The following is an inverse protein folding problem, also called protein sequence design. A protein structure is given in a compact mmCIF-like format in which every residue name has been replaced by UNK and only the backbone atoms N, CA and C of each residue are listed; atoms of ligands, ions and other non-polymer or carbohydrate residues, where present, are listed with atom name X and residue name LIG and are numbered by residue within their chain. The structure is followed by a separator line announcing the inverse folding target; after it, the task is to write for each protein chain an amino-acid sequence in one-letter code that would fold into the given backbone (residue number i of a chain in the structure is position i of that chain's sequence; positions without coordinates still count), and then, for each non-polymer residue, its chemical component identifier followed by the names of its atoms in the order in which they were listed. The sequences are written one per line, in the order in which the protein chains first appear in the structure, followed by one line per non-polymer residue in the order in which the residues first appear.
data_IF_632570467495
#
_entry.id   IF_632570467495
#
_cell.length_a   1.000
_cell.length_b   1.000
_cell.length_c   1.000
_cell.angle_alpha   90.00
_cell.angle_beta   90.00
_cell.angle_gamma   90.00
#
_symmetry.space_group_name_H-M   'P 1'
#
loop_
_entity.id
_entity.type
_entity.pdbx_description
1 polymer ?
#
# COMPACT_ATOMS: atom_id res chain seq x y z
N UNK A 1 -66.74 -21.39 1.70
CA UNK A 1 -67.02 -20.70 3.19
C UNK A 1 -66.08 -19.16 3.02
N UNK A 2 -66.57 -18.12 1.91
CA UNK A 2 -65.49 -17.10 2.16
C UNK A 2 -66.67 -15.83 2.05
N UNK A 3 -68.20 -15.88 2.07
CA UNK A 3 -68.85 -15.04 2.15
C UNK A 3 -69.48 -14.72 3.71
N UNK A 4 -69.72 -15.66 4.45
CA UNK A 4 -69.90 -15.45 5.61
C UNK A 4 -68.90 -14.68 6.85
N UNK A 5 -67.48 -15.02 6.19
CA UNK A 5 -66.06 -14.25 7.09
C UNK A 5 -66.40 -12.55 6.55
N UNK A 6 -66.39 -12.52 5.82
CA UNK A 6 -66.57 -10.83 4.86
C UNK A 6 -67.70 -10.06 6.00
N UNK A 7 -68.56 -10.77 5.99
CA UNK A 7 -70.15 -10.10 6.36
C UNK A 7 -70.06 -9.62 8.12
N UNK A 8 -69.21 -10.97 8.71
CA UNK A 8 -68.53 -10.68 10.21
C UNK A 8 -67.74 -9.64 10.30
N UNK A 9 -66.71 -9.59 9.18
CA UNK A 9 -65.74 -8.20 9.57
C UNK A 9 -65.96 -6.81 9.16
N UNK A 10 -67.16 -6.83 8.41
CA UNK A 10 -67.74 -5.74 8.03
C UNK A 10 -68.84 -5.24 9.43
N UNK A 11 -69.88 -6.44 9.40
CA UNK A 11 -70.06 -5.63 10.68
C UNK A 11 -69.76 -5.37 11.93
N UNK A 12 -68.61 -5.75 12.59
CA UNK A 12 -67.47 -6.01 13.83
C UNK A 12 -67.08 -4.18 13.23
N UNK A 13 -66.95 -4.02 12.12
CA UNK A 13 -66.08 -2.88 12.17
C UNK A 13 -67.50 -1.23 12.05
N UNK A 14 -68.35 -1.72 11.51
CA UNK A 14 -69.88 -0.83 11.72
C UNK A 14 -70.16 -0.70 13.18
N UNK A 15 -70.52 -1.76 13.85
CA UNK A 15 -70.52 -1.96 15.65
C UNK A 15 -69.68 -1.00 16.26
N UNK A 16 -68.31 -1.11 15.50
CA UNK A 16 -67.11 -0.08 16.03
C UNK A 16 -67.14 1.20 16.04
N UNK A 17 -67.11 1.58 14.89
CA UNK A 17 -67.86 3.15 14.18
C UNK A 17 -68.79 3.64 15.27
N UNK A 18 -69.83 2.93 15.74
CA UNK A 18 -71.40 3.14 15.90
C UNK A 18 -70.95 3.44 17.36
N UNK A 19 -70.43 2.16 18.20
CA UNK A 19 -69.70 2.49 19.82
C UNK A 19 -68.91 3.81 19.73
N UNK A 20 -68.18 4.22 18.85
CA UNK A 20 -67.19 5.62 19.16
C UNK A 20 -68.26 6.90 18.51
N UNK A 21 -69.25 6.66 18.36
CA UNK A 21 -70.20 7.99 17.87
C UNK A 21 -70.95 8.22 18.65
N UNK A 22 -71.27 7.90 19.60
CA UNK A 22 -71.99 7.60 21.10
C UNK A 22 -71.81 8.33 22.08
N UNK A 23 -70.70 9.28 22.21
CA UNK A 23 -70.38 9.41 23.47
C UNK A 23 -69.92 11.30 22.94
N UNK A 24 -70.48 11.90 23.07
CA UNK A 24 -71.12 13.33 22.14
C UNK A 24 -72.59 13.58 21.96
N UNK A 25 -73.40 14.30 22.62
CA UNK A 25 -73.54 15.01 23.83
C UNK A 25 -74.94 14.82 24.60
N UNK A 26 -75.33 15.94 25.36
CA UNK A 26 -74.67 16.91 25.87
C UNK A 26 -75.95 16.77 27.28
N UNK A 27 -75.51 18.05 28.44
CA UNK A 27 -76.20 18.54 28.84
C UNK A 27 -75.77 19.25 30.67
N UNK A 28 -76.06 20.13 30.86
CA UNK A 28 -75.78 20.64 32.20
C UNK A 28 -76.28 20.52 33.18
N UNK A 29 -76.17 20.60 34.80
CA UNK A 29 -76.81 20.60 35.88
C UNK A 29 -76.02 21.10 37.13
N UNK A 30 -75.83 22.46 37.77
CA UNK A 30 -75.12 22.81 38.78
C UNK A 30 -74.98 22.01 39.98
N UNK A 31 -74.27 21.69 40.56
CA UNK A 31 -74.43 21.95 42.18
C UNK A 31 -72.64 21.68 42.26
N UNK A 32 -72.66 23.28 43.30
CA UNK A 32 -71.38 23.68 43.94
C UNK A 32 -70.46 23.05 44.45
N UNK A 33 -69.79 22.16 44.18
CA UNK A 33 -68.27 22.13 44.90
C UNK A 33 -66.93 22.88 44.53
N UNK A 34 -65.95 23.20 45.47
CA UNK A 34 -65.30 24.41 44.91
C UNK A 34 -63.74 23.46 44.71
N UNK A 35 -63.06 23.65 43.70
CA UNK A 35 -61.64 24.04 43.68
C UNK A 35 -61.01 22.82 44.52
N UNK A 36 -60.77 21.69 44.02
CA UNK A 36 -59.59 20.65 44.79
C UNK A 36 -59.11 19.76 43.45
N UNK A 37 -59.60 19.29 42.42
CA UNK A 37 -58.97 18.32 41.11
C UNK A 37 -57.97 18.98 40.85
N UNK A 38 -58.31 20.57 40.20
CA UNK A 38 -57.08 21.29 39.21
C UNK A 38 -55.58 21.17 40.36
N UNK A 39 -55.61 21.29 41.68
CA UNK A 39 -54.41 20.87 41.81
C UNK A 39 -53.80 19.57 42.29
N UNK A 40 -54.12 18.72 42.60
CA UNK A 40 -53.36 17.73 42.23
C UNK A 40 -52.67 17.27 41.14
N UNK A 41 -53.19 17.58 39.58
CA UNK A 41 -53.05 17.57 38.45
C UNK A 41 -51.18 18.18 38.37
N UNK A 42 -51.46 19.33 39.30
CA UNK A 42 -49.96 20.65 38.98
C UNK A 42 -49.03 19.46 39.41
N UNK A 43 -49.64 19.28 41.15
CA UNK A 43 -48.55 18.30 42.11
C UNK A 43 -47.99 17.35 41.06
N UNK A 44 -48.57 16.20 40.64
CA UNK A 44 -48.71 15.14 39.67
C UNK A 44 -47.55 15.00 38.71
N UNK A 45 -47.98 16.08 37.54
CA UNK A 45 -47.05 16.71 36.67
C UNK A 45 -45.56 16.99 37.11
N UNK A 46 -45.38 17.83 38.51
CA UNK A 46 -44.05 18.26 38.92
C UNK A 46 -43.19 17.50 39.59
N UNK A 47 -43.86 16.00 39.73
CA UNK A 47 -42.90 15.07 40.42
C UNK A 47 -42.49 14.25 39.40
N UNK A 48 -43.75 14.06 38.00
CA UNK A 48 -43.18 13.40 37.09
C UNK A 48 -42.25 13.87 36.25
N UNK A 49 -42.14 15.12 35.85
CA UNK A 49 -41.58 16.27 35.14
C UNK A 49 -40.00 15.56 34.81
N UNK A 50 -39.63 15.44 36.37
CA UNK A 50 -37.82 14.84 35.87
C UNK A 50 -37.60 13.95 35.62
N UNK A 51 -38.88 12.61 35.56
CA UNK A 51 -38.80 11.23 34.83
C UNK A 51 -38.76 11.28 32.73
N UNK A 52 -40.23 12.42 32.96
CA UNK A 52 -40.67 12.77 31.41
C UNK A 52 -39.31 13.09 30.96
N UNK A 53 -38.48 14.15 31.68
CA UNK A 53 -36.92 14.85 30.97
C UNK A 53 -35.87 14.35 30.38
N UNK A 54 -36.05 12.89 31.45
CA UNK A 54 -34.94 12.15 31.65
C UNK A 54 -35.34 11.06 30.25
N UNK A 55 -36.55 10.61 30.07
CA UNK A 55 -36.97 9.79 29.01
C UNK A 55 -37.10 10.46 27.52
N UNK A 56 -37.00 12.02 27.16
CA UNK A 56 -36.52 13.16 26.52
C UNK A 56 -35.12 12.63 26.38
N UNK A 57 -34.19 12.77 27.26
CA UNK A 57 -33.00 13.04 26.78
C UNK A 57 -32.42 11.74 26.41
N UNK A 58 -32.88 10.34 27.09
CA UNK A 58 -32.71 9.81 26.54
C UNK A 58 -33.29 8.95 25.06
N UNK A 59 -34.27 9.91 24.65
CA UNK A 59 -34.45 9.60 22.77
C UNK A 59 -33.23 10.43 22.44
N UNK A 60 -33.39 11.20 22.70
CA UNK A 60 -32.30 11.83 22.26
C UNK A 60 -31.13 11.15 21.72
N UNK A 61 -30.68 10.50 23.26
CA UNK A 61 -29.39 9.77 23.35
C UNK A 61 -29.27 8.47 22.33
N UNK A 62 -31.19 7.91 22.08
CA UNK A 62 -31.00 6.94 21.53
C UNK A 62 -30.83 7.37 20.04
N UNK A 63 -31.06 8.31 19.91
CA UNK A 63 -31.30 8.81 17.84
C UNK A 63 -29.69 9.23 18.04
N UNK A 64 -29.17 9.86 18.84
CA UNK A 64 -27.76 9.98 18.29
C UNK A 64 -27.11 8.82 18.18
N UNK A 65 -27.85 7.11 19.16
CA UNK A 65 -26.74 6.13 18.95
C UNK A 65 -27.01 5.37 17.16
N UNK A 66 -28.09 5.76 17.11
CA UNK A 66 -28.60 5.02 15.69
C UNK A 66 -27.95 5.83 14.43
N UNK A 67 -27.95 7.40 14.73
CA UNK A 67 -26.87 8.00 13.84
C UNK A 67 -25.57 7.66 13.41
N UNK A 68 -24.77 7.22 14.82
CA UNK A 68 -23.47 6.78 14.40
C UNK A 68 -23.40 5.59 14.37
N UNK A 69 -24.05 4.37 14.07
CA UNK A 69 -24.56 3.62 14.00
C UNK A 69 -24.61 3.64 12.10
N UNK A 70 -25.80 4.38 11.90
CA UNK A 70 -25.64 4.17 10.47
C UNK A 70 -24.32 5.36 9.39
N UNK A 71 -23.39 5.71 10.34
CA UNK A 71 -22.21 6.57 10.04
C UNK A 71 -21.35 5.38 9.90
N UNK A 72 -21.27 4.69 11.14
CA UNK A 72 -20.30 3.36 10.94
C UNK A 72 -20.63 2.28 9.62
N UNK A 73 -22.12 1.88 9.42
CA UNK A 73 -21.92 1.19 8.50
C UNK A 73 -21.72 1.41 7.15
N UNK A 74 -22.33 3.07 6.80
CA UNK A 74 -21.99 3.81 5.78
C UNK A 74 -20.24 3.34 5.58
N UNK A 75 -19.24 3.51 6.47
CA UNK A 75 -17.98 3.44 6.62
C UNK A 75 -17.71 2.21 6.56
N UNK A 76 -18.13 0.88 6.90
CA UNK A 76 -17.84 -0.68 6.50
C UNK A 76 -18.16 -0.44 4.90
N UNK A 77 -19.28 -0.47 4.54
CA UNK A 77 -19.66 -0.06 2.73
C UNK A 77 -18.71 0.33 2.41
N UNK A 78 -18.47 1.35 2.65
CA UNK A 78 -16.88 2.06 1.60
C UNK A 78 -15.34 1.17 2.06
N UNK A 79 -15.06 0.27 2.83
CA UNK A 79 -14.25 -0.30 3.18
C UNK A 79 -14.50 -1.71 2.34
N UNK A 80 -15.69 -2.25 2.31
CA UNK A 80 -15.83 -3.26 1.38
C UNK A 80 -15.75 -3.12 0.10
N UNK A 81 -16.24 -1.62 -0.63
CA UNK A 81 -15.86 -1.49 -2.00
C UNK A 81 -14.68 -0.74 -2.10
N UNK A 82 -13.60 -0.44 -1.23
CA UNK A 82 -12.20 -0.56 -1.47
C UNK A 82 -11.53 -2.16 -1.43
N UNK A 83 -11.94 -2.88 -0.56
CA UNK A 83 -11.27 -4.45 -0.58
C UNK A 83 -12.20 -5.00 -2.01
N UNK A 84 -13.01 -4.56 -2.54
CA UNK A 84 -13.60 -5.71 -3.69
C UNK A 84 -12.96 -4.74 -5.01
N UNK A 85 -12.51 -3.52 -4.41
CA UNK A 85 -11.59 -3.18 -5.71
C UNK A 85 -10.11 -3.25 -5.68
N UNK A 86 -9.80 -3.32 -4.50
CA UNK A 86 -8.13 -4.18 -4.82
C UNK A 86 -8.46 -5.39 -4.93
N UNK A 87 -9.17 -6.13 -4.85
CA UNK A 87 -9.48 -7.76 -5.54
C UNK A 87 -9.41 -7.85 -6.79
N UNK A 88 -10.16 -7.35 -7.49
CA UNK A 88 -10.07 -7.06 -8.64
C UNK A 88 -9.25 -6.26 -9.53
N UNK A 89 -8.27 -5.26 -9.26
CA UNK A 89 -7.33 -5.04 -9.60
C UNK A 89 -6.28 -5.88 -8.99
N UNK A 90 -6.09 -7.46 -8.41
CA UNK A 90 -5.01 -8.33 -8.15
C UNK A 90 -5.29 -9.27 -9.03
N UNK A 91 -6.57 -9.32 -9.41
CA UNK A 91 -6.74 -10.71 -10.55
C UNK A 91 -6.45 -9.98 -11.74
N UNK A 92 -6.73 -9.08 -11.67
CA UNK A 92 -6.13 -8.27 -13.30
C UNK A 92 -4.23 -8.11 -12.78
N UNK A 93 -3.78 -8.41 -12.18
CA UNK A 93 -2.32 -8.11 -12.19
C UNK A 93 -2.21 -9.85 -12.05
N UNK A 94 -2.41 -11.03 -11.50
CA UNK A 94 -2.59 -12.34 -11.43
C UNK A 94 -2.70 -12.72 -13.66
N UNK A 95 -4.32 -12.49 -13.48
CA UNK A 95 -4.40 -12.49 -15.48
C UNK A 95 -2.87 -11.98 -16.52
N UNK A 96 -2.47 -10.93 -16.04
CA UNK A 96 -1.33 -9.97 -16.98
C UNK A 96 -0.13 -11.01 -16.54
N UNK A 97 0.14 -11.59 -15.61
CA UNK A 97 1.40 -12.88 -15.35
C UNK A 97 1.18 -13.69 -15.81
N UNK A 98 -0.18 -14.56 -16.13
CA UNK A 98 0.17 -16.27 -17.00
C UNK A 98 -0.46 -15.75 -18.48
N UNK A 99 -0.58 -14.50 -19.01
CA UNK A 99 -0.69 -14.43 -20.27
C UNK A 99 0.22 -15.13 -21.26
N UNK A 100 0.11 -15.48 -22.39
CA UNK A 100 0.79 -16.14 -23.14
C UNK A 100 1.47 -15.02 -23.76
N UNK A 101 2.71 -14.18 -23.56
CA UNK A 101 3.12 -12.94 -24.40
C UNK A 101 3.91 -12.45 -22.76
N UNK A 102 2.98 -12.24 -21.75
CA UNK A 102 3.48 -11.65 -20.70
C UNK A 102 4.42 -11.89 -20.62
N UNK A 103 6.01 -11.00 -20.00
CA UNK A 103 7.70 -11.01 -19.54
C UNK A 103 7.61 -11.80 -18.71
N UNK A 104 7.81 -13.60 -18.91
CA UNK A 104 7.96 -14.37 -17.79
C UNK A 104 9.44 -12.91 -16.44
N UNK A 105 8.48 -13.15 -15.51
CA UNK A 105 9.85 -12.01 -14.59
C UNK A 105 10.72 -13.25 -14.67
N UNK A 106 11.66 -12.65 -14.98
CA UNK A 106 13.09 -13.23 -14.83
C UNK A 106 13.45 -13.75 -13.23
N UNK A 107 12.98 -14.73 -12.52
CA UNK A 107 13.47 -14.87 -11.40
C UNK A 107 14.70 -14.35 -11.25
N UNK A 108 15.20 -13.33 -10.16
CA UNK A 108 16.03 -12.61 -9.50
C UNK A 108 16.63 -13.24 -9.00
N UNK A 109 17.52 -14.44 -9.25
CA UNK A 109 17.87 -15.62 -8.06
C UNK A 109 18.93 -15.33 -8.15
N UNK A 110 19.45 -15.27 -6.83
CA UNK A 110 20.80 -14.57 -5.91
C UNK A 110 20.78 -13.25 -6.28
N UNK A 111 20.37 -12.68 -6.27
CA UNK A 111 20.23 -10.92 -6.34
C UNK A 111 19.34 -10.58 -4.69
N UNK A 112 20.01 -9.97 -4.40
CA UNK A 112 19.57 -9.40 -3.06
C UNK A 112 19.06 -8.07 -3.01
N UNK A 113 18.44 -7.30 -2.39
CA UNK A 113 18.01 -5.66 -2.79
C UNK A 113 18.91 -5.12 -2.04
N UNK A 114 19.17 -4.00 -2.63
CA UNK A 114 19.78 -2.82 -1.90
C UNK A 114 19.63 -1.59 -2.39
N UNK A 115 18.93 -1.00 -1.23
CA UNK A 115 17.72 0.39 -1.63
C UNK A 115 16.39 0.15 -2.57
N UNK A 116 16.32 -0.06 -3.82
CA UNK A 116 15.50 0.52 -4.68
C UNK A 116 16.12 -0.58 -5.86
N UNK A 117 16.94 -1.39 -6.16
CA UNK A 117 17.64 -2.03 -7.09
C UNK A 117 18.21 -3.62 -6.48
N UNK A 118 18.59 -4.57 -7.58
CA UNK A 118 18.89 -5.12 -7.08
C UNK A 118 19.96 -5.48 -7.31
N UNK A 119 20.97 -6.59 -6.84
CA UNK A 119 22.60 -7.01 -7.06
C UNK A 119 22.78 -7.95 -6.95
N UNK A 120 23.38 -8.78 -7.80
CA UNK A 120 23.99 -10.18 -7.24
C UNK A 120 25.52 -9.95 -7.67
N UNK A 121 26.10 -11.04 -6.14
CA UNK A 121 27.14 -10.43 -5.93
C UNK A 121 28.22 -11.93 -6.34
N UNK A 122 28.90 -12.11 -7.41
CA UNK A 122 29.43 -13.43 -7.26
C UNK A 122 30.42 -14.16 -6.27
N UNK A 123 30.23 -15.57 -6.23
CA UNK A 123 31.57 -16.09 -4.72
C UNK A 123 32.10 -16.44 -4.99
N UNK A 124 32.05 -17.50 -6.23
CA UNK A 124 32.81 -18.69 -7.01
C UNK A 124 33.70 -18.87 -7.39
N UNK A 125 33.00 -17.72 -9.16
CA UNK A 125 33.95 -17.98 -9.88
C UNK A 125 34.60 -16.40 -10.39
N UNK A 126 35.77 -15.83 -10.64
CA UNK A 126 36.48 -14.83 -11.50
C UNK A 126 36.45 -15.06 -13.08
N UNK A 127 35.98 -14.03 -14.01
CA UNK A 127 35.84 -13.64 -15.30
C UNK A 127 36.65 -11.75 -15.42
N UNK A 128 37.12 -12.34 -16.51
CA UNK A 128 37.03 -11.25 -17.59
C UNK A 128 35.73 -9.95 -18.06
N UNK A 129 36.23 -8.87 -17.34
CA UNK A 129 34.77 -8.06 -17.63
C UNK A 129 34.01 -8.14 -18.66
N UNK A 130 34.49 -8.60 -20.16
CA UNK A 130 33.43 -8.82 -20.97
C UNK A 130 32.58 -10.16 -20.71
N UNK A 131 33.44 -11.16 -19.99
CA UNK A 131 32.53 -12.49 -19.92
C UNK A 131 31.36 -12.20 -18.40
N UNK A 132 32.08 -11.29 -17.82
CA UNK A 132 31.32 -10.69 -16.26
C UNK A 132 29.89 -9.94 -17.13
N UNK A 133 30.59 -8.78 -18.07
CA UNK A 133 29.51 -8.43 -18.83
C UNK A 133 28.08 -9.11 -19.77
N UNK A 134 28.74 -10.08 -20.23
CA UNK A 134 27.50 -11.26 -21.02
C UNK A 134 26.81 -11.93 -19.69
N UNK A 135 27.30 -12.51 -18.94
CA UNK A 135 27.28 -13.29 -17.71
C UNK A 135 25.87 -12.55 -16.57
N UNK A 136 25.99 -11.10 -16.62
CA UNK A 136 25.29 -9.97 -16.13
C UNK A 136 23.89 -10.30 -17.03
N UNK A 137 24.07 -10.12 -18.14
CA UNK A 137 22.59 -9.77 -19.18
C UNK A 137 22.12 -11.17 -19.49
N UNK A 138 22.58 -12.11 -19.32
CA UNK A 138 22.02 -14.07 -19.37
C UNK A 138 21.09 -13.36 -17.91
N UNK A 139 21.62 -13.41 -16.87
CA UNK A 139 20.84 -13.20 -15.45
C UNK A 139 19.62 -11.79 -15.68
N UNK A 140 19.85 -11.53 -16.62
CA UNK A 140 18.70 -10.25 -16.35
C UNK A 140 19.05 -8.80 -16.17
N UNK A 141 19.88 -8.53 -16.04
CA UNK A 141 20.66 -6.96 -15.35
C UNK A 141 22.27 -6.50 -16.36
N UNK A 142 23.07 -6.08 -15.56
CA UNK A 142 23.91 -5.51 -16.63
C UNK A 142 25.04 -5.58 -15.06
N UNK A 143 26.25 -5.65 -15.98
CA UNK A 143 27.29 -5.14 -14.43
C UNK A 143 27.19 -3.89 -13.79
N UNK A 144 27.20 -3.89 -12.68
CA UNK A 144 26.67 -3.05 -11.43
C UNK A 144 27.47 -1.34 -11.90
N UNK A 145 27.09 -0.60 -12.05
CA UNK A 145 26.98 0.68 -12.59
C UNK A 145 26.95 1.98 -10.95
N UNK A 146 27.34 1.83 -10.06
CA UNK A 146 26.52 2.02 -8.97
C UNK A 146 26.01 4.13 -8.83
N UNK A 147 25.34 4.69 -8.81
CA UNK A 147 25.11 5.83 -9.26
C UNK A 147 25.08 6.69 -7.80
N UNK A 148 25.50 6.28 -6.89
CA UNK A 148 25.99 7.11 -5.94
C UNK A 148 26.59 6.49 -4.59
N UNK A 149 27.43 7.80 -3.88
CA UNK A 149 28.22 6.93 -2.72
C UNK A 149 27.33 5.82 -1.72
N UNK A 150 26.16 6.40 -1.45
CA UNK A 150 25.05 5.97 -0.80
C UNK A 150 25.13 4.40 -1.22
N UNK A 151 24.96 4.01 -2.83
CA UNK A 151 24.88 3.03 -2.89
C UNK A 151 26.50 2.26 -2.75
N UNK A 152 26.93 2.65 -3.47
CA UNK A 152 28.33 1.93 -3.26
C UNK A 152 28.88 1.53 -1.82
N UNK A 153 28.09 2.55 -0.86
CA UNK A 153 28.48 2.40 0.54
C UNK A 153 27.59 1.05 1.40
N UNK A 154 26.52 0.95 0.63
CA UNK A 154 25.78 -0.40 1.19
C UNK A 154 25.94 -1.53 -0.03
N UNK A 155 26.24 -1.57 -1.13
CA UNK A 155 27.39 -2.47 -1.56
C UNK A 155 28.40 -2.95 -0.82
N UNK A 156 29.35 -1.92 -0.40
CA UNK A 156 30.08 -2.70 0.28
C UNK A 156 30.16 -3.78 1.31
N UNK A 157 29.13 -3.18 1.96
CA UNK A 157 28.34 -3.86 3.48
C UNK A 157 28.25 -5.41 2.80
N UNK A 158 27.88 -5.58 1.23
CA UNK A 158 28.09 -7.45 0.90
C UNK A 158 29.11 -8.18 0.10
N UNK A 159 29.92 -7.36 0.32
CA UNK A 159 31.33 -7.49 -0.89
C UNK A 159 32.13 -8.22 0.31
N UNK A 160 32.51 -9.30 -0.15
CA UNK A 160 33.90 -10.22 0.89
C UNK A 160 34.83 -9.46 0.71
N UNK A 161 35.38 -9.71 1.63
CA UNK A 161 36.95 -8.98 1.84
C UNK A 161 38.13 -9.88 0.98
N UNK A 162 39.32 -9.59 0.81
CA UNK A 162 39.88 -10.15 -0.27
C UNK A 162 39.47 -10.44 -1.45
N UNK A 163 38.81 -10.14 -2.02
CA UNK A 163 38.25 -10.11 -3.44
C UNK A 163 37.94 -8.71 -4.37
N UNK A 164 38.12 -8.52 -5.32
CA UNK A 164 38.11 -7.69 -6.62
C UNK A 164 37.39 -7.92 -6.94
N UNK A 165 36.28 -6.61 -7.64
CA UNK A 165 35.01 -6.99 -8.22
C UNK A 165 34.52 -6.05 -9.29
N UNK A 166 34.44 -6.28 -10.80
CA UNK A 166 34.69 -5.62 -12.04
C UNK A 166 32.87 -4.66 -11.76
N UNK A 167 32.74 -4.02 -12.04
CA UNK A 167 32.16 -2.79 -12.21
C UNK A 167 31.33 -2.42 -14.07
N UNK A 168 30.23 -2.16 -14.00
CA UNK A 168 29.78 -2.25 -15.54
C UNK A 168 30.18 -0.86 -15.98
N UNK A 169 31.27 -0.49 -15.95
CA UNK A 169 31.76 0.85 -16.32
C UNK A 169 33.24 0.55 -16.59
N UNK A 170 33.14 1.82 -18.09
CA UNK A 170 34.84 1.29 -18.94
C UNK A 170 34.75 2.67 -19.43
N UNK A 171 36.14 3.04 -19.85
CA UNK A 171 36.21 4.48 -20.52
C UNK A 171 36.81 3.54 -22.56
N UNK A 172 36.79 2.24 -22.51
CA UNK A 172 36.64 1.91 -24.04
C UNK A 172 36.43 2.22 -25.14
N UNK A 173 35.65 3.07 -24.84
CA UNK A 173 34.57 4.23 -26.38
C UNK A 173 35.71 5.42 -26.73
N UNK A 174 36.30 5.55 -25.60
CA UNK A 174 36.89 6.84 -25.43
C UNK A 174 38.15 7.03 -24.46
N UNK A 175 39.29 6.91 -24.15
CA UNK A 175 40.06 7.15 -23.21
C UNK A 175 39.74 8.70 -22.08
N UNK A 176 39.69 8.15 -20.50
CA UNK A 176 39.66 9.31 -19.79
C UNK A 176 38.12 9.55 -19.88
N UNK A 177 37.22 9.04 -20.75
CA UNK A 177 35.06 9.11 -20.52
C UNK A 177 34.85 7.89 -20.22
N UNK A 178 34.97 7.46 -18.71
CA UNK A 178 34.66 6.65 -18.41
C UNK A 178 32.95 6.80 -18.32
N UNK A 179 31.96 5.60 -18.79
CA UNK A 179 30.80 5.52 -19.50
C UNK A 179 30.34 3.90 -18.84
N UNK A 180 29.38 4.16 -18.44
CA UNK A 180 27.98 2.89 -18.05
C UNK A 180 28.09 2.18 -19.25
N UNK A 181 28.41 0.51 -18.80
CA UNK A 181 27.79 -0.55 -20.11
C UNK A 181 26.50 -0.43 -20.36
N UNK A 182 25.81 -0.05 -19.47
CA UNK A 182 24.22 -0.57 -19.59
C UNK A 182 23.53 0.59 -20.32
N UNK A 183 24.02 1.46 -20.21
CA UNK A 183 23.09 2.51 -20.63
C UNK A 183 24.26 3.53 -21.70
N UNK A 184 25.46 3.29 -22.20
CA UNK A 184 26.73 4.16 -22.90
C UNK A 184 26.70 5.86 -22.21
N UNK A 185 26.02 6.42 -21.55
CA UNK A 185 26.14 7.76 -20.90
C UNK A 185 27.48 7.54 -20.17
N UNK A 186 27.45 8.62 -19.52
CA UNK A 186 28.83 8.70 -18.55
C UNK A 186 28.16 8.05 -17.30
N UNK A 187 29.69 7.54 -16.78
CA UNK A 187 29.23 6.86 -15.06
C UNK A 187 28.82 8.20 -14.34
N UNK A 188 27.32 8.04 -13.90
CA UNK A 188 26.77 8.88 -12.89
C UNK A 188 27.20 9.22 -12.02
N UNK A 189 28.46 8.54 -11.46
CA UNK A 189 29.14 8.17 -10.01
C UNK A 189 30.54 7.49 -10.18
N UNK A 190 31.45 8.20 -9.72
CA UNK A 190 32.70 7.76 -9.39
C UNK A 190 33.32 8.12 -8.46
N UNK A 191 33.92 7.13 -7.90
CA UNK A 191 34.80 7.19 -6.41
C UNK A 191 36.22 6.35 -6.25
N UNK A 192 36.92 6.95 -6.99
CA UNK A 192 38.48 6.61 -7.17
C UNK A 192 39.64 6.20 -5.87
N UNK A 193 40.00 5.05 -6.11
CA UNK A 193 41.49 4.86 -4.85
C UNK A 193 42.62 6.01 -5.03
N UNK A 194 43.40 5.98 -4.16
CA UNK A 194 44.71 7.63 -4.34
C UNK A 194 45.27 7.17 -5.18
N UNK A 195 45.49 7.89 -6.36
CA UNK A 195 46.28 7.88 -7.50
C UNK A 195 45.50 7.47 -9.03
N UNK A 196 44.57 6.81 -8.53
CA UNK A 196 43.52 6.58 -9.83
C UNK A 196 42.32 7.36 -10.41
N UNK A 197 41.65 7.02 -11.98
CA UNK A 197 42.71 6.39 -12.58
C UNK A 197 43.88 6.57 -12.45
N UNK A 198 44.93 5.43 -13.30
CA UNK A 198 46.22 5.71 -13.39
C UNK A 198 46.69 5.53 -14.81
N UNK A 199 45.86 4.66 -15.59
CA UNK A 199 46.09 3.94 -16.87
C UNK A 199 47.29 3.05 -16.80
N UNK A 200 47.64 2.62 -16.01
CA UNK A 200 48.89 1.45 -16.45
C UNK A 200 49.10 0.59 -17.36
N UNK A 201 50.33 1.38 -17.98
CA UNK A 201 50.95 1.05 -19.32
C UNK A 201 49.59 1.85 -20.68
N UNK A 202 49.17 2.63 -20.40
CA UNK A 202 47.77 3.15 -21.18
C UNK A 202 46.90 1.71 -22.07
N UNK A 203 46.33 1.01 -20.84
CA UNK A 203 45.92 -0.24 -20.94
C UNK A 203 44.87 -1.13 -19.73
N UNK A 204 44.30 0.18 -19.22
CA UNK A 204 43.58 0.28 -18.29
C UNK A 204 42.15 0.29 -18.20
N UNK A 205 40.64 -0.03 -18.93
CA UNK A 205 40.28 0.72 -19.52
C UNK A 205 38.71 0.00 -19.04
N UNK A 206 39.05 -1.03 -17.93
CA UNK A 206 37.72 -1.34 -16.98
C UNK A 206 38.19 -0.58 -15.83
N UNK A 207 36.52 -0.81 -14.54
CA UNK A 207 36.55 0.01 -13.59
C UNK A 207 36.44 -1.32 -12.97
N UNK A 208 37.45 -1.59 -11.98
CA UNK A 208 37.22 -2.65 -10.59
C UNK A 208 36.89 -1.78 -9.26
N UNK A 209 36.42 -2.68 -8.14
CA UNK A 209 36.33 -1.97 -6.70
C UNK A 209 37.31 -3.16 -5.81
N UNK A 210 38.30 -2.51 -5.63
CA UNK A 210 39.73 -3.21 -4.99
C UNK A 210 38.91 -3.32 -3.25
N UNK A 211 39.59 -4.75 -3.01
CA UNK A 211 39.32 -5.00 -1.63
C UNK A 211 40.45 -4.22 -0.57
N UNK A 212 41.38 -4.15 -0.96
CA UNK A 212 42.55 -3.46 -0.18
C UNK A 212 42.49 -1.85 -0.19
N UNK A 213 41.55 -1.66 -1.14
CA UNK A 213 41.65 0.06 -0.92
C UNK A 213 39.98 0.35 -0.17
N UNK A 214 39.26 -0.46 0.45
CA UNK A 214 38.18 -0.37 0.91
C UNK A 214 36.74 -0.43 -0.28
N UNK A 215 37.54 -1.29 -1.03
CA UNK A 215 36.62 -0.98 -2.43
C UNK A 215 36.18 0.36 -2.83
N UNK A 216 37.11 1.06 -3.07
CA UNK A 216 37.43 2.56 -3.78
C UNK A 216 37.24 2.18 -5.11
N UNK A 217 37.08 2.95 -6.33
CA UNK A 217 37.18 2.54 -7.67
C UNK A 217 38.73 2.30 -7.86
N UNK A 218 39.03 1.55 -9.15
CA UNK A 218 40.33 1.05 -9.72
C UNK A 218 40.04 1.26 -11.12
N UNK A 219 40.64 1.74 -12.24
CA UNK A 219 41.07 1.40 -13.61
C UNK A 219 41.84 -0.02 -13.70
N UNK A 220 41.71 -0.85 -14.44
CA UNK A 220 42.47 -2.36 -14.61
C UNK A 220 42.25 -2.78 -16.06
N UNK A 221 42.97 -3.52 -16.34
CA UNK A 221 43.13 -4.32 -17.80
C UNK A 221 41.53 -5.31 -17.45
N UNK A 222 41.26 -4.91 -18.76
CA UNK A 222 39.71 -5.78 -18.83
C UNK A 222 39.59 -7.14 -19.18
N UNK A 223 40.73 -7.66 -19.23
CA UNK A 223 41.49 -9.53 -19.67
C UNK A 223 41.50 -10.01 -18.13
N UNK A 224 41.61 -8.80 -17.33
CA UNK A 224 42.19 -9.72 -16.12
C UNK A 224 40.67 -10.29 -15.35
N UNK A 225 40.76 -11.51 -14.11
CA UNK A 225 39.87 -12.59 -14.00
C UNK A 225 39.80 -11.90 -12.64
N UNK A 226 38.76 -11.43 -12.46
CA UNK A 226 37.85 -10.82 -10.80
C UNK A 226 36.82 -11.61 -10.65
N UNK A 227 36.71 -11.29 -9.40
CA UNK A 227 34.33 -11.29 -9.36
C UNK A 227 33.64 -10.36 -9.90
N UNK A 228 32.74 -10.41 -9.74
CA UNK A 228 31.99 -9.60 -10.74
C UNK A 228 30.64 -9.42 -9.60
N UNK A 229 30.03 -8.35 -9.45
CA UNK A 229 28.49 -7.80 -9.34
C UNK A 229 27.97 -7.11 -10.68
N UNK A 230 26.60 -8.27 -10.45
CA UNK A 230 25.33 -7.80 -11.78
C UNK A 230 24.41 -6.76 -10.96
N UNK A 231 23.90 -5.74 -11.74
CA UNK A 231 22.66 -4.93 -11.12
C UNK A 231 21.33 -5.14 -12.11
N UNK A 232 19.74 -5.55 -11.10
CA UNK A 232 18.94 -5.44 -11.96
C UNK A 232 17.90 -4.24 -11.02
N UNK A 233 17.02 -4.00 -12.13
CA UNK A 233 15.92 -2.67 -11.70
C UNK A 233 15.49 -1.78 -13.02
N UNK A 234 14.82 -1.10 -13.17
CA UNK A 234 14.13 0.15 -13.95
C UNK A 234 15.67 1.20 -13.66
N UNK A 235 16.12 1.26 -15.31
CA UNK A 235 17.14 2.52 -15.55
C UNK A 235 16.60 3.48 -16.15
N UNK A 236 15.07 3.83 -15.73
CA UNK A 236 14.30 4.36 -16.38
C UNK A 236 14.01 5.77 -15.39
#
# INVERSE_FOLDING_TARGET
MSRSVSLIVSVLIVVYLQVSLASVSTEDASLSTQTTEKQCGGYCFNALKPILDHIAANQERWNACDASKLEGTARLDRMEGQVALLQEKLSTIEAAKEAPGGKKVKQLDGFVQIGSRFFYIEQHHVVNWFSGTSICRQKGGHLASPKSGEELSRLKEKLTKGRDYWLGISDLANEGVFRSQATGNMAPFLKWGSGEPNNHENNEHCVELRSDSDFLMNDNRCTVTLYFVCEAGDDS
#
